data_IF_255433731253
#
_entry.id   IF_255433731253
#
_cell.length_a   1.000
_cell.length_b   1.000
_cell.length_c   1.000
_cell.angle_alpha   90.00
_cell.angle_beta   90.00
_cell.angle_gamma   90.00
#
_symmetry.space_group_name_H-M   'P 1'
#
loop_
_entity.id
_entity.type
_entity.pdbx_description
1 polymer ?
#
# COMPACT_ATOMS: atom_id res chain seq x y z
N UNK A 1 1.35 19.28 -10.82
CA UNK A 1 2.29 18.98 -9.29
C UNK A 1 3.63 18.62 -9.89
N UNK A 2 4.58 18.74 -8.85
CA UNK A 2 5.55 18.26 -8.67
C UNK A 2 5.29 17.12 -7.45
N UNK A 3 6.34 15.68 -7.98
CA UNK A 3 6.49 14.81 -6.62
C UNK A 3 7.67 15.24 -6.02
N UNK A 4 7.20 15.55 -4.35
CA UNK A 4 8.18 15.16 -3.66
C UNK A 4 8.19 13.91 -2.89
N UNK A 5 9.53 13.95 -2.61
CA UNK A 5 9.53 12.36 -1.92
C UNK A 5 9.90 12.39 -0.30
N UNK A 6 9.44 11.76 0.13
CA UNK A 6 9.76 12.34 1.97
C UNK A 6 10.25 10.80 2.49
N UNK A 7 10.49 10.98 3.78
CA UNK A 7 10.82 9.50 4.11
C UNK A 7 9.98 10.01 5.37
N UNK A 8 8.99 8.74 6.25
CA UNK A 8 8.79 8.67 7.62
C UNK A 8 9.61 7.54 8.40
N UNK A 9 9.91 7.69 9.66
CA UNK A 9 10.47 7.45 10.22
C UNK A 9 8.97 6.15 11.06
N UNK A 10 9.30 5.11 10.98
CA UNK A 10 8.52 4.00 11.68
C UNK A 10 9.13 3.45 13.09
N UNK A 11 8.71 2.64 13.84
CA UNK A 11 9.13 1.69 14.49
C UNK A 11 9.83 1.03 14.14
N UNK A 12 9.81 -0.06 13.11
CA UNK A 12 10.18 -1.17 12.39
C UNK A 12 11.26 -0.90 11.01
N UNK A 13 11.41 0.45 10.82
CA UNK A 13 12.36 0.99 9.91
C UNK A 13 11.40 2.55 8.95
N UNK A 14 12.37 2.82 7.93
CA UNK A 14 12.00 3.65 7.36
C UNK A 14 11.16 3.76 6.59
N UNK A 15 9.95 4.72 5.98
CA UNK A 15 8.88 3.87 4.95
C UNK A 15 9.51 5.39 3.96
N UNK A 16 9.56 4.81 2.42
CA UNK A 16 9.77 5.79 1.61
C UNK A 16 8.08 6.42 1.22
N UNK A 17 8.15 7.69 0.55
CA UNK A 17 6.82 7.72 0.65
C UNK A 17 7.05 9.31 -0.67
N UNK A 18 6.07 9.81 -1.31
CA UNK A 18 5.65 10.56 -2.17
C UNK A 18 4.21 11.60 -2.00
N UNK A 19 4.46 12.82 -2.29
CA UNK A 19 3.24 13.56 -2.49
C UNK A 19 2.81 14.20 -3.15
N UNK A 20 2.24 14.47 -3.44
CA UNK A 20 1.49 15.32 -5.04
C UNK A 20 0.72 16.39 -4.25
N UNK A 21 1.17 17.79 -4.93
CA UNK A 21 0.33 19.12 -4.60
C UNK A 21 0.52 19.46 -3.11
N UNK A 22 1.82 19.28 -2.21
CA UNK A 22 1.97 19.41 -0.63
C UNK A 22 1.14 20.94 -0.41
N UNK A 23 1.25 21.86 -1.04
CA UNK A 23 0.75 23.78 -1.09
C UNK A 23 -0.92 23.34 -0.40
N UNK A 24 -1.17 22.39 -1.14
CA UNK A 24 -2.85 22.32 -0.72
C UNK A 24 -3.03 21.57 0.71
N UNK A 25 -2.06 20.58 1.12
CA UNK A 25 -1.96 20.22 2.34
C UNK A 25 -1.78 20.69 3.30
N UNK A 26 -0.80 22.16 3.43
CA UNK A 26 -0.89 23.44 3.98
C UNK A 26 -1.72 24.67 4.32
N UNK A 27 -2.56 24.02 2.94
CA UNK A 27 -3.62 25.05 3.13
C UNK A 27 -4.78 24.55 3.75
N UNK A 28 -4.60 23.35 4.33
CA UNK A 28 -5.99 22.86 5.05
C UNK A 28 -6.43 21.75 4.08
N UNK A 29 -5.97 21.44 3.06
CA UNK A 29 -6.48 20.46 2.09
C UNK A 29 -6.68 19.25 2.84
N UNK A 30 -7.87 18.21 2.54
CA UNK A 30 -8.07 16.69 2.94
C UNK A 30 -7.27 15.51 1.98
N UNK A 31 -6.13 14.90 2.68
CA UNK A 31 -5.26 14.39 1.49
C UNK A 31 -5.96 12.63 0.93
N UNK A 32 -5.69 12.68 -0.06
CA UNK A 32 -5.95 11.14 -0.53
C UNK A 32 -4.25 9.93 0.04
N UNK A 33 -4.90 8.91 0.55
CA UNK A 33 -3.26 8.44 0.85
C UNK A 33 -3.88 7.01 -0.32
N UNK A 34 -2.83 6.89 -0.91
CA UNK A 34 -3.39 5.65 -1.81
C UNK A 34 -2.24 4.37 -1.28
N UNK A 35 -2.93 2.99 -0.55
CA UNK A 35 -2.63 1.58 -0.95
C UNK A 35 -2.19 0.75 -1.75
N UNK A 36 -0.88 0.39 -1.45
CA UNK A 36 -0.51 -0.16 -3.00
C UNK A 36 -1.07 -1.82 -3.03
N UNK A 37 -1.21 -2.38 -4.08
CA UNK A 37 -1.47 -3.90 -3.89
C UNK A 37 -0.12 -4.52 -3.55
N UNK A 38 -0.34 -5.90 -3.66
CA UNK A 38 0.46 -7.40 -3.14
C UNK A 38 1.70 -6.80 -3.85
N UNK A 39 2.32 -6.47 -4.86
CA UNK A 39 3.52 -6.54 -5.19
C UNK A 39 3.91 -5.41 -5.86
N UNK A 40 3.10 -4.39 -5.23
CA UNK A 40 3.41 -2.52 -5.43
C UNK A 40 4.33 -1.58 -4.90
N UNK A 41 4.53 -0.61 -5.63
CA UNK A 41 5.09 0.65 -4.73
C UNK A 41 4.71 1.98 -5.56
N UNK A 42 5.48 2.92 -4.65
CA UNK A 42 5.31 4.07 -5.47
C UNK A 42 5.29 4.18 -6.52
N UNK A 43 6.15 3.51 -6.96
CA UNK A 43 6.97 3.68 -8.55
C UNK A 43 5.67 3.11 -9.51
N UNK A 44 5.24 1.88 -8.66
CA UNK A 44 3.84 0.63 -9.59
C UNK A 44 2.78 2.05 -9.82
N UNK A 45 2.52 3.01 -9.58
CA UNK A 45 1.40 4.33 -9.69
C UNK A 45 1.63 4.67 -10.76
N UNK A 46 3.03 4.97 -11.06
CA UNK A 46 3.39 5.70 -12.15
C UNK A 46 2.57 6.87 -12.58
N UNK A 47 1.93 7.73 -13.13
CA UNK A 47 1.15 9.22 -13.65
C UNK A 47 -0.57 9.19 -12.62
N UNK A 48 -0.52 7.96 -11.92
CA UNK A 48 -2.08 8.21 -11.27
C UNK A 48 -1.83 8.82 -10.47
N UNK A 49 -0.88 9.32 -9.74
CA UNK A 49 -1.18 9.89 -7.95
C UNK A 49 -1.43 11.53 -8.72
N UNK A 50 -0.22 11.56 -9.80
CA UNK A 50 -0.22 13.03 -10.25
C UNK A 50 -1.26 13.30 -10.89
N UNK A 51 -2.41 12.41 -11.31
CA UNK A 51 -3.41 13.22 -12.46
C UNK A 51 -4.47 13.40 -11.09
N UNK A 52 -4.53 12.44 -10.77
CA UNK A 52 -5.43 12.09 -8.96
C UNK A 52 -5.42 13.68 -8.25
N UNK A 53 -4.19 14.57 -8.16
CA UNK A 53 -3.77 15.59 -7.63
C UNK A 53 -4.24 16.48 -8.48
N UNK A 54 -4.10 16.56 -9.67
CA UNK A 54 -4.47 17.75 -10.82
C UNK A 54 -6.45 17.92 -10.70
N UNK A 55 -6.71 16.73 -11.05
CA UNK A 55 -8.18 16.62 -11.48
C UNK A 55 -9.05 16.86 -9.81
N UNK A 56 -8.61 16.71 -8.85
CA UNK A 56 -9.09 16.86 -7.11
C UNK A 56 -8.79 18.22 -6.55
N UNK A 57 -7.56 18.50 -7.10
CA UNK A 57 -6.99 19.81 -6.56
C UNK A 57 -6.71 19.23 -5.19
N UNK A 58 -6.36 17.77 -4.69
CA UNK A 58 -6.14 17.77 -3.33
C UNK A 58 -5.00 17.00 -3.14
N UNK A 59 -3.92 17.31 -2.10
CA UNK A 59 -2.95 16.54 -1.89
C UNK A 59 -3.06 15.11 -2.27
N UNK A 60 -2.16 14.28 -2.61
CA UNK A 60 -1.94 13.20 -2.77
C UNK A 60 -0.80 12.35 -2.32
N UNK A 61 -0.78 11.43 -1.32
CA UNK A 61 0.21 10.51 -0.38
C UNK A 61 -0.05 9.26 -0.75
N UNK A 62 1.38 8.99 -1.55
CA UNK A 62 1.65 7.45 -2.11
C UNK A 62 2.89 6.95 -1.17
N UNK A 63 3.09 5.67 -0.23
CA UNK A 63 3.51 5.28 0.01
C UNK A 63 4.30 4.09 -0.08
N UNK A 64 6.26 3.58 -0.55
CA UNK A 64 5.97 2.06 0.20
C UNK A 64 5.67 1.29 1.35
N UNK A 65 5.27 0.65 1.49
CA UNK A 65 4.91 -0.57 2.58
C UNK A 65 6.16 -0.69 3.43
N UNK A 66 6.60 -1.13 4.42
CA UNK A 66 7.87 -1.63 4.70
C UNK A 66 8.25 -2.75 4.64
N UNK A 67 9.28 -3.07 3.88
CA UNK A 67 10.12 -4.33 2.62
C UNK A 67 9.35 -4.48 1.35
N UNK A 68 8.97 -3.23 0.78
CA UNK A 68 8.58 -2.72 -0.35
C UNK A 68 9.18 -1.55 -0.95
N UNK A 69 9.46 -1.28 -2.23
CA UNK A 69 9.81 -0.25 -3.02
C UNK A 69 11.09 0.39 -2.82
N UNK A 70 11.23 1.35 -2.26
CA UNK A 70 12.56 2.14 -1.21
C UNK A 70 12.66 2.40 0.28
N UNK A 71 11.21 1.84 0.75
CA UNK A 71 11.24 1.33 2.12
C UNK A 71 12.55 0.82 2.71
N UNK A 72 12.59 0.23 3.98
CA UNK A 72 13.25 -0.69 4.48
C UNK A 72 12.98 -1.65 4.53
N UNK A 73 14.09 -2.79 4.44
CA UNK A 73 14.13 -4.20 3.85
C UNK A 73 13.26 -4.67 5.44
N UNK A 74 11.98 -5.74 5.10
CA UNK A 74 11.69 -6.46 5.84
C UNK A 74 12.43 -7.74 6.15
N UNK A 75 12.35 -8.38 7.60
CA UNK A 75 13.29 -9.82 7.82
C UNK A 75 12.25 -10.56 7.99
N UNK A 76 11.07 -10.37 8.64
CA UNK A 76 10.08 -11.34 9.19
C UNK A 76 8.98 -11.63 7.94
N UNK A 77 8.40 -12.83 8.08
CA UNK A 77 7.04 -12.87 7.47
C UNK A 77 6.23 -11.68 7.28
N UNK A 78 5.54 -11.48 6.48
CA UNK A 78 4.26 -10.88 6.89
C UNK A 78 3.23 -11.18 7.40
N UNK A 79 2.57 -10.57 8.38
CA UNK A 79 1.84 -11.33 9.29
C UNK A 79 0.44 -11.41 8.73
N UNK A 80 -0.43 -12.29 9.07
CA UNK A 80 -1.43 -12.50 8.12
C UNK A 80 -2.85 -11.44 8.45
N UNK A 81 -2.37 -10.82 9.42
CA UNK A 81 -2.93 -9.72 9.76
C UNK A 81 -2.36 -8.10 8.89
N UNK A 82 -1.76 -8.53 8.30
CA UNK A 82 -1.37 -7.27 7.38
C UNK A 82 -2.00 -5.91 6.68
N UNK A 83 -3.54 -6.37 6.34
CA UNK A 83 -4.30 -6.14 5.89
C UNK A 83 -4.74 -4.72 6.65
N UNK A 84 -5.62 -5.12 8.00
CA UNK A 84 -5.91 -5.20 8.89
C UNK A 84 -4.92 -3.85 9.80
N UNK A 85 -3.51 -4.23 9.87
CA UNK A 85 -2.57 -3.36 10.70
C UNK A 85 -2.10 -2.29 10.24
N UNK A 86 -2.31 -2.51 8.87
CA UNK A 86 -1.27 -1.50 7.80
C UNK A 86 -2.12 0.14 7.87
N UNK A 87 -3.12 -0.12 8.22
CA UNK A 87 -3.41 1.42 8.51
C UNK A 87 -3.63 2.06 9.42
N UNK A 88 -3.39 0.92 10.83
CA UNK A 88 -2.87 1.27 12.42
C UNK A 88 -1.93 1.88 12.21
N UNK A 89 -1.11 1.20 11.29
CA UNK A 89 0.65 1.24 11.72
C UNK A 89 1.17 2.89 11.04
N UNK A 90 0.43 2.99 9.88
CA UNK A 90 0.98 3.93 8.85
C UNK A 90 0.49 5.68 9.26
N UNK A 91 -0.86 5.47 9.06
CA UNK A 91 -1.50 6.67 9.25
C UNK A 91 -1.37 7.47 10.67
N UNK A 92 -1.23 7.26 11.48
CA UNK A 92 -0.41 7.96 12.56
C UNK A 92 1.12 8.93 12.41
N UNK A 93 1.54 7.80 11.84
CA UNK A 93 3.18 8.16 11.05
C UNK A 93 2.77 9.51 10.53
N UNK A 94 2.14 9.14 9.58
CA UNK A 94 1.65 10.49 8.35
C UNK A 94 1.59 11.72 8.99
N UNK A 95 -0.07 11.31 9.91
CA UNK A 95 -0.58 12.54 11.07
C UNK A 95 0.29 13.63 11.70
N UNK A 96 1.18 12.52 11.92
CA UNK A 96 2.18 13.43 12.91
C UNK A 96 3.32 14.20 11.94
N UNK A 97 3.98 13.20 10.83
CA UNK A 97 5.15 13.99 9.88
C UNK A 97 4.65 15.28 8.91
N UNK A 98 2.81 14.75 8.60
CA UNK A 98 2.36 16.10 7.58
C UNK A 98 1.31 17.04 8.11
N UNK A 99 0.98 16.55 9.98
CA UNK A 99 0.03 17.93 10.26
C UNK A 99 -1.27 17.55 9.25
N UNK A 100 -1.88 17.02 9.21
CA UNK A 100 -3.28 16.28 8.86
C UNK A 100 -4.06 15.60 9.89
N UNK A 101 -5.51 16.07 9.57
CA UNK A 101 -6.46 15.74 11.04
C UNK A 101 -7.23 14.52 9.85
N UNK A 102 -7.50 15.00 8.98
CA UNK A 102 -8.61 14.47 8.27
C UNK A 102 -8.21 13.84 6.70
N UNK A 103 -8.51 12.84 6.43
CA UNK A 103 -7.69 11.92 4.83
C UNK A 103 -9.09 11.41 4.23
N UNK A 104 -8.69 10.88 2.94
CA UNK A 104 -8.96 10.09 2.47
C UNK A 104 -8.62 8.82 1.70
N UNK A 105 -8.84 7.36 2.31
CA UNK A 105 -7.96 6.18 2.28
C UNK A 105 -8.58 5.72 0.48
N UNK A 106 -7.60 5.35 -0.35
CA UNK A 106 -7.67 5.23 -1.63
C UNK A 106 -6.99 4.01 -1.66
N UNK A 107 -7.30 2.66 -2.30
CA UNK A 107 -6.11 1.68 -2.35
C UNK A 107 -6.37 0.58 -3.54
N UNK A 108 -5.68 0.12 -3.95
CA UNK A 108 -5.96 -1.18 -5.31
C UNK A 108 -5.83 -2.17 -5.06
N UNK A 109 -6.39 -3.43 -5.41
CA UNK A 109 -6.61 -4.83 -4.94
C UNK A 109 -6.48 -5.09 -3.06
N UNK A 110 -5.43 -5.68 -2.69
CA UNK A 110 -5.45 -5.76 -1.31
C UNK A 110 -5.43 -4.41 -0.70
N UNK A 111 -4.45 -3.37 -0.83
CA UNK A 111 -4.47 -2.04 -1.08
C UNK A 111 -6.24 -1.42 -0.93
N UNK A 112 -7.18 -1.90 -1.40
CA UNK A 112 -8.28 -1.88 -0.96
C UNK A 112 -9.17 -2.34 0.39
N UNK A 113 -8.41 -3.48 0.84
CA UNK A 113 -8.57 -4.09 2.06
C UNK A 113 -8.17 -2.39 2.88
N UNK A 114 -6.96 -2.88 2.91
CA UNK A 114 -6.31 -1.53 3.63
C UNK A 114 -7.09 -0.39 3.75
N UNK A 115 -7.65 0.50 2.99
CA UNK A 115 -8.88 1.59 2.75
C UNK A 115 -9.92 1.16 3.19
N UNK A 116 -10.26 0.09 3.22
CA UNK A 116 -11.41 -0.44 4.06
C UNK A 116 -11.46 -0.37 5.47
N UNK A 117 -10.08 -1.09 6.00
CA UNK A 117 -9.54 -0.98 7.44
C UNK A 117 -9.33 0.50 8.17
N UNK A 118 -8.51 1.25 6.48
CA UNK A 118 -8.60 2.40 7.64
C UNK A 118 -9.76 3.51 8.03
N UNK A 119 -10.49 3.33 7.00
CA UNK A 119 -12.35 3.58 7.23
C UNK A 119 -13.15 2.85 8.83
N UNK A 120 -12.65 1.85 8.55
CA UNK A 120 -12.74 1.06 10.30
C UNK A 120 -11.80 1.79 11.65
N UNK A 121 -11.23 1.38 11.01
CA UNK A 121 -10.41 2.18 12.59
C UNK A 121 -10.62 3.72 12.88
N UNK A 122 -10.20 4.45 11.70
CA UNK A 122 -10.42 5.49 11.91
C UNK A 122 -11.61 6.50 11.53
N UNK A 123 -13.07 6.37 11.77
CA UNK A 123 -14.55 6.60 11.26
C UNK A 123 -14.63 8.11 11.22
N UNK A 124 -14.07 9.05 12.20
CA UNK A 124 -14.27 10.24 12.71
C UNK A 124 -12.89 11.25 11.21
N UNK A 125 -12.08 10.24 11.08
CA UNK A 125 -10.86 11.38 10.72
C UNK A 125 -10.65 10.79 9.36
N UNK A 126 -11.53 9.57 8.52
CA UNK A 126 -11.60 9.20 7.66
C UNK A 126 -12.48 9.31 6.68
N UNK A 127 -12.78 10.31 5.78
CA UNK A 127 -13.58 11.23 5.00
C UNK A 127 -14.43 10.20 4.16
N UNK A 128 -13.78 9.14 3.51
CA UNK A 128 -14.27 8.28 2.29
C UNK A 128 -13.09 7.06 1.84
N UNK A 129 -13.49 6.20 1.67
CA UNK A 129 -12.84 4.97 1.09
C UNK A 129 -12.98 4.49 -0.10
N UNK A 130 -11.75 4.56 -0.71
CA UNK A 130 -12.05 4.47 -2.45
C UNK A 130 -11.08 3.04 -2.73
N UNK A 131 -11.86 2.15 -2.98
CA UNK A 131 -11.46 0.89 -3.42
C UNK A 131 -11.64 0.87 -5.48
N UNK A 132 -10.36 0.19 -5.84
CA UNK A 132 -10.29 -0.37 -6.91
C UNK A 132 -9.70 -1.66 -6.96
N UNK A 133 -10.92 -2.31 -7.61
CA UNK A 133 -10.33 -4.30 -7.84
C UNK A 133 -10.06 -4.79 -6.18
N UNK A 134 -10.60 -4.35 -5.13
CA UNK A 134 -10.84 -4.71 -4.01
C UNK A 134 -10.71 -6.44 -3.78
N UNK A 135 -10.07 -6.62 -3.03
CA UNK A 135 -10.73 -8.51 -2.90
C UNK A 135 -11.28 -7.86 -1.28
N UNK A 136 -12.61 -8.69 -0.87
CA UNK A 136 -13.32 -8.74 0.40
C UNK A 136 -13.19 -9.75 1.07
N UNK A 137 -12.74 -11.35 0.06
CA UNK A 137 -12.47 -12.28 1.20
C UNK A 137 -11.54 -13.01 0.18
N UNK A 138 -11.08 -14.21 0.41
CA UNK A 138 -10.50 -15.17 0.24
C UNK A 138 -10.91 -15.80 -0.99
N UNK A 139 -10.76 -15.66 -2.50
CA UNK A 139 -11.26 -16.44 -3.41
C UNK A 139 -11.03 -17.67 -3.85
N UNK A 140 -11.68 -18.79 -4.75
CA UNK A 140 -10.51 -19.68 -5.40
C UNK A 140 -9.67 -19.18 -5.93
N UNK A 141 -10.46 -18.53 -6.85
CA UNK A 141 -10.08 -17.98 -8.28
C UNK A 141 -8.69 -17.14 -7.91
N UNK A 142 -8.64 -16.92 -6.61
CA UNK A 142 -7.57 -15.68 -6.39
C UNK A 142 -6.36 -16.64 -6.02
N UNK A 143 -6.55 -18.13 -5.16
CA UNK A 143 -5.95 -18.62 -4.84
C UNK A 143 -5.27 -19.21 -6.28
N UNK A 144 -6.34 -19.79 -6.98
CA UNK A 144 -5.51 -20.60 -8.32
C UNK A 144 -4.00 -19.71 -9.05
N UNK A 145 -4.86 -18.25 -9.43
CA UNK A 145 -3.62 -17.02 -10.06
C UNK A 145 -2.67 -17.40 -8.96
N UNK A 146 -2.41 -17.16 -7.85
CA UNK A 146 -1.54 -17.28 -7.17
C UNK A 146 -0.37 -18.47 -7.40
N UNK A 147 -0.88 -19.54 -7.02
CA UNK A 147 -0.73 -20.55 -7.51
C UNK A 147 0.11 -20.76 -8.35
N UNK A 148 -0.44 -20.44 -9.91
CA UNK A 148 0.20 -19.90 -10.99
C UNK A 148 0.78 -18.89 -11.04
N UNK A 149 1.07 -17.76 -10.29
CA UNK A 149 1.88 -17.08 -10.26
C UNK A 149 3.19 -17.34 -9.65
N UNK A 150 3.39 -18.74 -8.52
CA UNK A 150 4.10 -19.09 -7.58
C UNK A 150 5.34 -19.77 -8.93
N UNK A 151 4.64 -20.05 -9.33
CA UNK A 151 5.37 -20.94 -11.03
C UNK A 151 6.27 -20.47 -11.69
N UNK A 152 5.22 -19.28 -11.99
CA UNK A 152 6.31 -17.87 -12.93
C UNK A 152 7.10 -17.13 -12.15
N UNK A 153 7.01 -16.92 -11.02
CA UNK A 153 8.05 -16.29 -10.22
C UNK A 153 9.37 -17.08 -9.98
N UNK A 154 9.47 -18.85 -10.30
CA UNK A 154 10.55 -19.16 -10.25
C UNK A 154 11.39 -18.39 -11.12
N UNK A 155 11.00 -18.37 -12.87
CA UNK A 155 11.73 -17.78 -13.55
C UNK A 155 12.47 -16.09 -13.49
N UNK A 156 13.11 -16.32 -13.41
CA UNK A 156 14.59 -15.21 -12.93
C UNK A 156 14.12 -14.22 -14.13
N UNK A 157 13.59 -14.27 -15.28
CA UNK A 157 13.11 -12.72 -16.14
C UNK A 157 11.74 -12.35 -15.22
N UNK A 158 11.12 -12.87 -15.04
CA UNK A 158 9.97 -12.38 -13.93
C UNK A 158 10.00 -11.98 -12.71
N UNK A 159 11.12 -12.61 -12.38
CA UNK A 159 11.82 -11.27 -11.35
C UNK A 159 12.54 -9.87 -11.52
N UNK A 160 13.76 -10.28 -12.57
CA UNK A 160 14.01 -8.98 -13.28
C UNK A 160 13.63 -8.00 -13.21
N UNK A 161 11.73 -8.07 -13.83
CA UNK A 161 11.07 -7.02 -14.21
C UNK A 161 10.77 -6.42 -12.88
N UNK A 162 10.50 -7.05 -12.12
CA UNK A 162 9.79 -6.81 -10.52
C UNK A 162 11.06 -6.34 -9.73
N UNK A 163 12.15 -6.30 -10.05
CA UNK A 163 13.26 -5.64 -9.42
C UNK A 163 13.46 -4.39 -9.58
N UNK A 164 13.04 -3.76 -10.75
CA UNK A 164 12.90 -2.20 -11.07
C UNK A 164 12.27 -1.30 -10.01
N UNK A 165 11.48 -2.22 -9.43
CA UNK A 165 10.33 -1.63 -7.97
C UNK A 165 10.70 -1.83 -6.62
N UNK A 166 11.52 -3.18 -6.41
CA UNK A 166 12.22 -3.46 -5.12
C UNK A 166 13.25 -3.86 -4.89
N UNK A 167 14.53 -3.30 -5.84
CA UNK A 167 15.87 -3.97 -5.96
C UNK A 167 16.02 -5.50 -5.00
N UNK A 168 16.82 -5.70 -4.04
CA UNK A 168 17.64 -6.65 -3.44
C UNK A 168 16.20 -7.05 -3.13
N UNK A 169 15.09 -6.88 -2.62
CA UNK A 169 14.01 -6.97 -1.87
C UNK A 169 12.90 -7.90 -2.65
N UNK A 170 13.23 -7.98 -3.93
CA UNK A 170 12.17 -8.17 -5.08
C UNK A 170 12.06 -9.92 -4.83
N UNK A 171 12.88 -10.72 -4.18
CA UNK A 171 12.52 -12.15 -3.75
C UNK A 171 11.42 -12.18 -2.95
N UNK A 172 11.83 -11.27 -0.96
CA UNK A 172 11.16 -11.21 -0.31
C UNK A 172 9.70 -11.29 -0.95
N UNK A 173 9.50 -10.01 -1.91
CA UNK A 173 8.11 -9.33 -1.96
C UNK A 173 7.08 -10.12 -2.57
N UNK A 174 7.59 -11.01 -3.47
CA UNK A 174 6.83 -12.36 -3.85
C UNK A 174 6.62 -13.46 -2.67
N UNK A 175 7.51 -13.74 -2.31
CA UNK A 175 7.07 -14.89 -0.87
C UNK A 175 6.74 -14.27 -0.34
N UNK A 176 6.00 -12.67 0.22
CA UNK A 176 5.68 -12.45 1.33
C UNK A 176 4.29 -12.63 0.97
N UNK A 177 4.08 -12.03 -0.60
CA UNK A 177 2.90 -12.19 -1.15
C UNK A 177 1.93 -13.11 -1.12
N UNK A 178 2.62 -14.26 -1.67
CA UNK A 178 2.35 -16.04 -2.57
C UNK A 178 2.10 -16.73 -0.79
N UNK A 179 3.22 -16.70 0.13
CA UNK A 179 3.19 -17.24 1.62
C UNK A 179 2.01 -16.91 2.33
N UNK A 180 1.61 -15.93 2.30
CA UNK A 180 0.88 -15.17 3.17
C UNK A 180 -1.05 -15.44 2.63
N UNK A 181 -0.80 -15.67 1.24
CA UNK A 181 -2.18 -15.74 0.52
C UNK A 181 -2.49 -17.43 0.54
N UNK A 182 -1.61 -18.45 0.24
CA UNK A 182 -1.55 -19.74 0.84
C UNK A 182 -1.28 -20.09 2.20
N UNK A 183 -1.29 -19.28 3.18
CA UNK A 183 -0.95 -19.61 4.76
C UNK A 183 -2.70 -19.81 4.96
N UNK A 184 -2.71 -21.67 5.57
CA UNK A 184 -4.20 -21.72 5.79
C UNK A 184 -4.59 -20.55 6.66
N UNK A 185 -3.99 -20.20 7.85
CA UNK A 185 -4.37 -19.07 8.75
C UNK A 185 -4.79 -17.73 8.45
N UNK A 186 -4.23 -17.61 6.73
CA UNK A 186 -5.41 -16.85 5.89
C UNK A 186 -6.36 -16.87 5.55
N UNK A 187 -6.68 -18.01 5.40
CA UNK A 187 -7.99 -18.90 4.32
C UNK A 187 -9.26 -18.32 4.94
N UNK A 188 -9.63 -17.72 5.87
CA UNK A 188 -11.07 -17.68 6.15
C UNK A 188 -10.67 -16.08 6.65
N UNK A 189 -9.75 -14.86 6.00
CA UNK A 189 -9.37 -13.69 5.89
C UNK A 189 -10.93 -13.46 5.04
N UNK A 190 -11.52 -12.24 5.91
CA UNK A 190 -12.65 -11.32 5.12
C UNK A 190 -12.72 -9.75 5.82
N UNK A 191 -12.97 -8.86 4.48
CA UNK A 191 -12.96 -7.70 5.45
C UNK A 191 -14.58 -7.48 6.29
N UNK A 192 -15.34 -8.44 6.25
CA UNK A 192 -16.45 -8.32 7.75
C UNK A 192 -15.90 -8.32 9.18
#
# INVERSE_FOLDING_TARGET
FERLSLDLEAPDGRLSAAIWNRDALTAGSTPIILFHESLGSVASWRNFPKKLAEVTGRPVIAYDRLGFGQSDSRIDKLPVSFVTDEAASVIPIMQRVLSFSHFIACGHSVGGGMAVGADSIYPKQCKAAITMGAQAYVEDCTIAGILKARDKFRDTDALGRLARFHGDKTRWVVDAWIDTWLDPAFADWSLD
#
